data_IF_781096259802
#
_entry.id   IF_781096259802
#
_cell.length_a   1.000
_cell.length_b   1.000
_cell.length_c   1.000
_cell.angle_alpha   90.00
_cell.angle_beta   90.00
_cell.angle_gamma   90.00
#
_symmetry.space_group_name_H-M   'P 1'
#
loop_
_entity.id
_entity.type
_entity.pdbx_description
1 polymer ?
#
# COMPACT_ATOMS: atom_id res chain seq x y z
N UNK A 1 -4.09 -13.07 23.73
CA UNK A 1 -4.05 -11.81 24.17
C UNK A 1 -4.49 -11.59 22.85
N UNK A 2 -5.45 -11.64 21.86
CA UNK A 2 -6.95 -11.27 22.16
C UNK A 2 -6.97 -9.92 21.20
N UNK A 3 -6.89 -10.08 20.26
CA UNK A 3 -7.68 -8.85 18.99
C UNK A 3 -9.23 -8.36 19.39
N UNK A 4 -9.29 -7.90 20.44
CA UNK A 4 -10.38 -7.54 21.45
C UNK A 4 -11.25 -6.33 20.31
N UNK A 5 -10.94 -6.31 19.31
CA UNK A 5 -11.70 -5.42 17.85
C UNK A 5 -11.07 -6.08 16.83
N UNK A 6 -11.89 -6.25 15.86
CA UNK A 6 -11.65 -6.82 14.75
C UNK A 6 -12.00 -5.59 13.05
N UNK A 7 -12.25 -4.79 13.66
CA UNK A 7 -12.15 -3.80 12.32
C UNK A 7 -11.07 -3.16 12.16
N UNK A 8 -10.81 -3.40 10.91
CA UNK A 8 -9.74 -3.10 9.95
C UNK A 8 -10.36 -1.33 9.28
N UNK A 9 -9.14 -0.70 9.52
CA UNK A 9 -9.70 0.30 8.26
C UNK A 9 -8.33 0.53 7.58
N UNK A 10 -8.74 0.97 5.92
CA UNK A 10 -8.30 0.90 4.99
C UNK A 10 -8.04 2.37 4.56
N UNK A 11 -7.67 2.52 3.41
CA UNK A 11 -7.76 3.76 2.49
C UNK A 11 -8.73 3.44 1.75
N UNK A 12 -9.88 4.78 1.99
CA UNK A 12 -11.06 4.33 0.60
C UNK A 12 -12.43 3.77 1.70
N UNK A 13 -12.01 3.50 2.96
CA UNK A 13 -13.00 3.09 3.68
C UNK A 13 -14.30 3.98 4.22
N UNK A 14 -15.80 3.71 4.06
CA UNK A 14 -16.55 4.77 4.93
C UNK A 14 -16.38 4.38 6.09
N UNK A 15 -16.11 5.65 7.04
CA UNK A 15 -16.29 5.65 8.41
C UNK A 15 -16.80 6.53 9.19
N UNK A 16 -17.65 6.16 9.68
CA UNK A 16 -18.48 7.26 11.06
C UNK A 16 -17.70 7.52 12.01
N UNK A 17 -17.15 8.62 12.62
CA UNK A 17 -16.36 9.72 13.23
C UNK A 17 -17.33 10.91 13.78
N UNK A 18 -16.59 11.15 15.19
CA UNK A 18 -17.07 12.09 16.43
C UNK A 18 -15.62 13.13 16.41
N UNK A 19 -16.28 14.30 16.45
CA UNK A 19 -15.33 15.47 16.59
C UNK A 19 -14.79 15.46 18.08
N UNK A 20 -13.60 15.47 18.25
CA UNK A 20 -12.78 15.43 19.99
C UNK A 20 -12.27 16.45 20.16
N UNK A 21 -11.83 17.19 19.12
CA UNK A 21 -11.22 19.06 19.54
C UNK A 21 -10.86 19.60 18.02
N UNK A 22 -10.80 20.72 18.05
CA UNK A 22 -10.32 21.43 17.27
C UNK A 22 -9.59 22.17 17.14
N UNK A 23 -7.88 22.64 16.70
CA UNK A 23 -7.23 23.50 16.90
C UNK A 23 -7.29 24.15 15.52
N UNK A 24 -7.68 25.59 15.39
CA UNK A 24 -8.28 26.49 14.56
C UNK A 24 -6.45 27.08 14.13
N UNK A 25 -5.52 26.59 15.13
CA UNK A 25 -4.24 27.90 14.97
C UNK A 25 -3.58 27.01 13.91
N UNK A 26 -3.41 25.72 14.16
CA UNK A 26 -2.66 24.69 13.85
C UNK A 26 -3.60 23.72 12.40
N UNK A 27 -4.99 24.47 12.26
CA UNK A 27 -5.98 23.54 11.13
C UNK A 27 -5.89 22.26 11.36
N UNK A 28 -5.72 21.83 12.33
CA UNK A 28 -6.05 20.34 12.60
C UNK A 28 -7.16 19.70 13.72
N UNK A 29 -7.84 18.57 12.87
CA UNK A 29 -9.34 18.05 13.93
C UNK A 29 -9.15 16.92 14.48
N UNK A 30 -9.35 16.83 15.97
CA UNK A 30 -9.00 15.40 16.42
C UNK A 30 -10.40 14.48 16.14
N UNK A 31 -10.40 13.52 15.73
CA UNK A 31 -11.66 12.87 15.36
C UNK A 31 -11.33 11.57 15.89
N UNK A 32 -12.44 10.55 16.43
CA UNK A 32 -12.80 9.69 17.01
C UNK A 32 -13.56 8.54 16.30
N UNK A 33 -12.73 7.60 15.45
CA UNK A 33 -13.93 6.53 15.17
C UNK A 33 -14.90 5.67 16.43
N UNK A 34 -16.28 5.89 15.83
CA UNK A 34 -17.88 5.24 16.40
C UNK A 34 -18.18 4.53 15.83
N UNK A 35 -18.17 4.18 14.68
CA UNK A 35 -18.82 2.97 13.86
C UNK A 35 -17.85 3.09 12.14
N UNK A 36 -18.21 2.00 11.83
CA UNK A 36 -17.24 1.84 10.49
C UNK A 36 -15.97 0.98 10.57
N UNK A 37 -15.86 1.08 9.07
CA UNK A 37 -14.32 0.18 8.32
C UNK A 37 -14.91 -1.05 7.88
N UNK A 38 -14.04 -1.15 6.85
CA UNK A 38 -14.68 -2.54 6.07
C UNK A 38 -14.35 -3.63 6.70
N UNK A 39 -15.07 -4.97 6.74
CA UNK A 39 -14.61 -5.67 7.39
C UNK A 39 -13.82 -6.67 6.37
N UNK A 40 -12.74 -7.02 7.11
CA UNK A 40 -11.75 -7.70 6.14
C UNK A 40 -11.97 -8.46 5.04
N UNK A 41 -12.74 -8.56 3.82
CA UNK A 41 -12.68 -9.26 2.96
C UNK A 41 -11.93 -10.04 2.90
N UNK A 42 -11.14 -11.41 2.91
CA UNK A 42 -10.45 -12.25 2.76
C UNK A 42 -9.98 -12.53 1.07
N UNK A 43 -10.10 -11.59 0.63
CA UNK A 43 -10.01 -11.51 -1.17
C UNK A 43 -9.05 -10.76 -1.88
N UNK A 44 -7.88 -10.41 -1.00
CA UNK A 44 -6.78 -9.26 -1.75
C UNK A 44 -5.62 -9.81 -2.00
N UNK A 45 -6.01 -11.15 -2.28
CA UNK A 45 -4.28 -12.47 -2.46
C UNK A 45 -4.33 -12.26 -3.84
N UNK A 46 -5.05 -12.10 -5.32
CA UNK A 46 -4.71 -11.97 -6.48
C UNK A 46 -4.90 -11.06 -7.96
N UNK A 47 -3.99 -10.28 -7.55
CA UNK A 47 -3.50 -10.11 -9.59
C UNK A 47 -1.86 -9.26 -9.71
N UNK A 48 -0.58 -9.68 -9.35
CA UNK A 48 0.37 -9.11 -8.98
C UNK A 48 1.54 -9.87 -10.22
N UNK A 49 1.36 -11.00 -10.93
CA UNK A 49 1.69 -11.61 -11.87
C UNK A 49 2.14 -10.61 -13.55
N UNK A 50 3.01 -9.54 -13.06
CA UNK A 50 3.47 -8.74 -14.01
C UNK A 50 4.97 -9.49 -14.57
N UNK A 51 4.87 -10.22 -15.52
CA UNK A 51 6.00 -10.81 -16.03
C UNK A 51 6.85 -9.80 -17.05
N UNK A 52 7.77 -9.24 -16.49
CA UNK A 52 8.80 -8.07 -16.91
C UNK A 52 10.13 -9.02 -17.34
N UNK A 53 9.97 -10.34 -18.11
CA UNK A 53 10.71 -10.52 -19.09
C UNK A 53 11.57 -9.61 -19.92
N UNK A 54 12.69 -9.16 -19.52
CA UNK A 54 14.03 -8.16 -20.30
C UNK A 54 14.71 -9.45 -20.78
N UNK A 55 14.23 -10.01 -21.89
CA UNK A 55 15.40 -10.87 -22.22
C UNK A 55 16.45 -10.02 -23.01
N UNK A 56 17.13 -9.11 -22.73
CA UNK A 56 18.24 -8.27 -23.59
C UNK A 56 19.14 -9.62 -24.05
N UNK A 57 19.36 -10.42 -24.91
CA UNK A 57 20.16 -11.19 -25.24
C UNK A 57 20.78 -10.47 -26.20
N UNK A 58 21.30 -10.06 -26.49
CA UNK A 58 22.22 -9.49 -27.97
C UNK A 58 23.46 -9.42 -27.33
N UNK A 59 24.72 -10.33 -26.72
CA UNK A 59 25.67 -10.29 -28.30
C UNK A 59 26.53 -8.97 -28.57
N UNK A 60 28.03 -9.00 -27.58
CA UNK A 60 28.85 -7.92 -27.96
C UNK A 60 30.20 -8.78 -27.85
N UNK A 61 30.27 -9.54 -28.52
CA UNK A 61 31.71 -10.12 -28.97
C UNK A 61 33.13 -9.73 -28.80
N UNK A 62 33.28 -10.09 -28.01
CA UNK A 62 35.26 -10.07 -27.49
C UNK A 62 35.89 -9.44 -28.83
N UNK A 63 36.29 -8.05 -28.62
CA UNK A 63 37.46 -7.59 -29.57
C UNK A 63 38.49 -7.99 -28.99
N UNK A 64 39.06 -9.09 -30.14
CA UNK A 64 40.64 -9.65 -29.83
C UNK A 64 41.26 -8.18 -30.56
N UNK A 65 42.26 -7.29 -29.65
CA UNK A 65 42.76 -6.33 -30.05
C UNK A 65 44.28 -7.23 -30.50
N UNK A 66 44.73 -8.05 -31.49
CA UNK A 66 46.06 -8.24 -31.91
C UNK A 66 47.27 -6.88 -31.10
N UNK A 67 48.40 -7.45 -31.19
CA UNK A 67 49.22 -6.66 -30.59
C UNK A 67 50.20 -6.80 -31.93
N UNK A 68 50.73 -5.46 -31.86
CA UNK A 68 52.15 -5.37 -32.99
C UNK A 68 52.83 -4.39 -32.48
#
# INVERSE_FOLDING_TARGET
MGRKNRQQYRLGDRVEVQVKSVDYYRQQIDLVAVGGGSEAGEDDEEDGAGTDGNSAAADESLYDGSEE
#
